data_IF_905204655966
#
_entry.id   IF_905204655966
#
_cell.length_a   1.000
_cell.length_b   1.000
_cell.length_c   1.000
_cell.angle_alpha   90.00
_cell.angle_beta   90.00
_cell.angle_gamma   90.00
#
_symmetry.space_group_name_H-M   'P 1'
#
loop_
_entity.id
_entity.type
_entity.pdbx_description
1 polymer ?
#
# COMPACT_ATOMS: atom_id res chain seq x y z
N UNK A 1 13.49 8.70 -14.38
CA UNK A 1 13.77 7.26 -13.85
C UNK A 1 12.68 6.24 -14.67
N UNK A 2 12.83 4.79 -15.60
CA UNK A 2 12.52 4.03 -16.02
C UNK A 2 11.61 3.63 -16.04
N UNK A 3 10.14 2.84 -15.79
CA UNK A 3 8.72 2.80 -15.48
C UNK A 3 9.34 1.12 -15.23
N UNK A 4 9.04 1.04 -13.62
CA UNK A 4 9.62 -0.20 -13.26
C UNK A 4 8.26 -0.70 -12.26
N UNK A 5 7.90 -2.01 -12.91
CA UNK A 5 6.74 -2.83 -11.91
C UNK A 5 7.42 -3.76 -11.28
N UNK A 6 6.62 -4.57 -10.16
CA UNK A 6 7.39 -5.70 -9.83
C UNK A 6 6.31 -6.15 -8.84
N UNK A 7 6.14 -7.42 -8.35
CA UNK A 7 5.39 -8.54 -7.03
C UNK A 7 6.32 -9.53 -6.93
N UNK A 8 6.35 -10.02 -5.44
CA UNK A 8 7.39 -10.61 -5.06
C UNK A 8 5.80 -11.50 -3.96
N UNK A 9 6.30 -13.06 -4.04
CA UNK A 9 5.88 -13.04 -2.37
C UNK A 9 6.71 -13.36 -1.17
N UNK A 10 5.30 -13.48 -0.21
CA UNK A 10 5.63 -13.37 1.22
C UNK A 10 6.70 -14.32 1.60
N UNK A 11 7.83 -14.15 2.49
CA UNK A 11 8.15 -15.39 2.86
C UNK A 11 7.69 -16.66 3.54
N UNK A 12 7.91 -17.31 4.02
CA UNK A 12 7.33 -18.47 4.64
C UNK A 12 6.27 -18.32 5.32
N UNK A 13 6.94 -17.45 6.41
CA UNK A 13 5.90 -17.05 8.10
C UNK A 13 4.81 -16.02 7.90
N UNK A 14 5.08 -15.43 6.45
CA UNK A 14 3.97 -14.43 6.35
C UNK A 14 3.02 -14.90 4.75
N UNK A 15 3.25 -15.73 4.67
CA UNK A 15 2.09 -16.10 3.06
C UNK A 15 1.01 -16.46 3.63
N UNK A 16 0.55 -17.28 5.15
CA UNK A 16 -0.83 -17.48 5.36
C UNK A 16 -1.46 -16.16 5.55
N UNK A 17 -0.61 -14.84 5.96
CA UNK A 17 -1.88 -13.87 5.94
C UNK A 17 -1.58 -12.40 5.13
N UNK A 18 -0.53 -12.71 4.34
CA UNK A 18 0.19 -11.73 3.06
C UNK A 18 -0.28 -12.76 1.63
N UNK A 19 -1.11 -11.91 0.77
CA UNK A 19 -1.00 -12.81 -0.31
C UNK A 19 0.43 -12.01 -1.64
N UNK A 20 0.53 -10.86 -1.30
CA UNK A 20 2.28 -10.54 -2.02
C UNK A 20 2.28 -9.33 -1.60
N UNK A 21 3.75 -9.09 -1.59
CA UNK A 21 4.12 -7.42 -2.50
C UNK A 21 3.72 -7.12 -3.44
N UNK A 22 4.04 -6.22 -3.75
CA UNK A 22 3.91 -5.31 -5.42
C UNK A 22 4.42 -3.89 -5.32
N UNK A 23 5.26 -3.22 -5.83
CA UNK A 23 5.54 -1.77 -5.89
C UNK A 23 5.32 -1.26 -7.60
N UNK A 24 5.10 -0.49 -7.46
CA UNK A 24 5.42 0.57 -9.27
C UNK A 24 6.24 2.05 -8.57
N UNK A 25 7.39 1.92 -10.10
CA UNK A 25 8.52 3.34 -9.73
C UNK A 25 8.06 3.99 -11.18
N UNK A 26 8.43 5.20 -11.39
CA UNK A 26 8.30 6.21 -12.16
C UNK A 26 6.51 6.72 -12.69
N UNK A 27 6.75 7.19 -13.85
CA UNK A 27 6.01 7.24 -14.58
C UNK A 27 5.21 6.36 -14.54
N UNK A 28 3.35 6.11 -14.18
CA UNK A 28 2.79 4.60 -14.74
C UNK A 28 1.52 5.35 -14.79
N UNK A 29 0.78 5.23 -16.02
CA UNK A 29 -0.91 5.31 -15.67
C UNK A 29 -1.79 4.29 -14.88
N UNK A 30 -2.34 5.00 -13.93
CA UNK A 30 -2.78 4.50 -12.57
C UNK A 30 -4.36 4.19 -13.42
N UNK A 31 -5.07 2.52 -13.07
CA UNK A 31 -6.25 2.80 -13.57
C UNK A 31 -6.80 4.37 -12.88
N UNK A 32 -8.31 4.38 -13.69
CA UNK A 32 -8.88 5.51 -13.11
C UNK A 32 -9.66 5.02 -11.69
N UNK A 33 -10.20 3.93 -11.01
CA UNK A 33 -10.74 3.66 -10.42
C UNK A 33 -10.17 2.43 -9.46
N UNK A 34 -9.44 2.35 -8.21
CA UNK A 34 -9.52 0.88 -7.59
C UNK A 34 -10.98 0.35 -7.01
N UNK A 35 -11.20 -1.40 -7.56
CA UNK A 35 -12.23 -1.76 -7.50
C UNK A 35 -12.36 -2.01 -6.01
N UNK A 36 -13.43 -2.40 -5.60
CA UNK A 36 -13.87 -2.82 -4.29
C UNK A 36 -13.35 -4.47 -4.39
N UNK A 37 -13.72 -5.17 -2.87
CA UNK A 37 -13.11 -6.58 -2.80
C UNK A 37 -12.07 -6.96 -3.06
N UNK A 38 -11.00 -6.18 -3.66
CA UNK A 38 -9.43 -6.55 -3.47
C UNK A 38 -8.77 -6.94 -1.89
N UNK A 39 -9.93 -6.92 -0.97
CA UNK A 39 -9.33 -7.26 0.02
C UNK A 39 -9.14 -5.97 0.98
N UNK A 40 -7.99 -6.32 1.86
CA UNK A 40 -6.89 -5.51 2.38
C UNK A 40 -5.79 -5.16 1.82
N UNK A 41 -5.16 -3.21 1.55
CA UNK A 41 -4.01 -3.32 0.76
C UNK A 41 -3.35 -1.95 1.61
N UNK A 42 -2.16 -2.32 1.86
CA UNK A 42 -1.46 -1.27 2.61
C UNK A 42 -0.32 -0.85 1.74
N UNK A 43 -0.16 0.26 1.23
CA UNK A 43 0.72 1.30 0.15
C UNK A 43 1.64 2.05 1.30
N UNK A 44 2.71 1.98 0.79
CA UNK A 44 3.85 2.88 1.85
C UNK A 44 4.49 3.55 0.63
N UNK A 45 4.57 4.53 0.30
CA UNK A 45 4.62 5.78 -0.49
C UNK A 45 6.52 6.11 -0.41
N UNK A 46 7.14 6.19 -1.10
CA UNK A 46 8.26 6.66 -1.12
C UNK A 46 8.74 7.31 -2.19
N UNK A 47 8.17 7.44 -3.39
CA UNK A 47 7.97 8.72 -4.14
C UNK A 47 6.45 9.79 -3.84
N UNK A 48 5.68 10.28 -4.39
CA UNK A 48 4.46 11.28 -4.72
C UNK A 48 3.58 10.21 -4.38
N UNK A 49 3.02 10.07 -2.66
CA UNK A 49 1.66 9.65 -2.76
C UNK A 49 0.69 9.95 -4.01
N UNK A 50 -0.28 9.05 -3.62
CA UNK A 50 -1.34 8.90 -5.28
C UNK A 50 -2.41 9.95 -4.45
N UNK A 51 -3.17 10.29 -5.27
CA UNK A 51 -4.64 11.17 -4.81
C UNK A 51 -5.66 10.08 -5.08
N UNK A 52 -6.30 10.20 -3.58
CA UNK A 52 -7.48 8.81 -4.02
C UNK A 52 -9.15 9.62 -3.37
N UNK A 53 -9.93 9.64 -4.05
CA UNK A 53 -10.73 10.55 -4.66
C UNK A 53 -10.88 12.27 -4.53
N UNK A 54 -9.30 12.46 -4.96
CA UNK A 54 -8.89 13.91 -5.06
C UNK A 54 -8.24 14.65 -3.93
N UNK A 55 -7.67 13.54 -3.29
CA UNK A 55 -7.65 13.55 -1.87
C UNK A 55 -5.83 13.42 -1.79
N UNK A 56 -4.78 14.07 -1.28
CA UNK A 56 -3.27 13.40 -1.22
C UNK A 56 -3.36 11.80 0.17
N UNK A 57 -3.06 11.12 -0.36
CA UNK A 57 -3.05 10.04 0.37
C UNK A 57 -1.82 10.28 1.51
N UNK A 58 -1.97 9.78 2.56
CA UNK A 58 -1.07 9.59 3.68
C UNK A 58 0.02 8.85 3.18
N UNK A 59 1.07 9.37 3.60
CA UNK A 59 2.19 9.07 3.30
C UNK A 59 2.54 7.26 3.30
N UNK A 60 2.20 6.30 4.35
CA UNK A 60 1.67 5.36 4.08
C UNK A 60 0.05 5.23 4.66
N UNK A 61 -0.67 4.43 3.29
CA UNK A 61 -2.29 3.94 3.74
C UNK A 61 -2.74 3.02 3.60
N UNK A 62 -3.79 2.30 4.48
CA UNK A 62 -4.26 1.06 4.32
C UNK A 62 -5.39 1.28 3.94
N UNK A 63 -6.17 0.71 2.96
CA UNK A 63 -7.27 0.52 2.02
C UNK A 63 -8.06 -0.29 2.70
N UNK A 64 -9.38 -0.44 2.73
CA UNK A 64 -10.41 -1.62 2.94
C UNK A 64 -11.29 -1.51 1.96
N UNK A 65 -11.41 -1.25 0.40
CA UNK A 65 -12.75 -1.30 0.12
C UNK A 65 -13.22 -2.12 -0.27
N UNK A 66 -14.20 -2.86 0.06
CA UNK A 66 -15.45 -3.65 0.33
C UNK A 66 -16.93 -3.55 -0.83
N UNK A 67 -17.48 -1.86 -0.87
CA UNK A 67 -18.29 -2.12 -0.96
C UNK A 67 -18.24 -0.87 -2.67
N UNK A 68 -17.69 -0.12 -2.05
CA UNK A 68 -17.27 1.20 -2.99
C UNK A 68 -15.71 1.23 -3.64
N UNK A 69 -16.00 1.23 -4.80
CA UNK A 69 -15.07 1.92 -5.68
C UNK A 69 -14.17 3.35 -5.58
N UNK A 70 -13.18 3.44 -5.49
CA UNK A 70 -12.44 4.75 -5.16
C UNK A 70 -11.36 4.85 -6.39
N UNK A 71 -11.75 6.70 -6.56
CA UNK A 71 -11.23 6.81 -7.65
C UNK A 71 -9.62 7.21 -6.93
N UNK A 72 -8.20 6.90 -8.06
CA UNK A 72 -7.12 6.89 -7.59
C UNK A 72 -6.48 7.65 -9.25
N UNK A 73 -5.53 8.77 -8.95
CA UNK A 73 -4.91 9.49 -9.87
C UNK A 73 -3.39 9.78 -9.14
N UNK A 74 -2.54 10.02 -10.12
CA UNK A 74 -1.49 10.16 -10.01
C UNK A 74 -1.10 12.23 -9.80
N UNK A 75 -0.17 12.16 -8.78
CA UNK A 75 -0.01 13.34 -8.10
C UNK A 75 1.44 13.73 -8.51
N UNK A 76 2.35 13.11 -9.20
CA UNK A 76 4.17 13.38 -9.37
C UNK A 76 4.71 11.95 -9.61
N UNK A 77 5.82 11.43 -9.55
CA UNK A 77 6.11 10.19 -10.06
C UNK A 77 6.28 9.66 -8.98
N UNK A 78 5.57 8.54 -9.44
CA UNK A 78 5.23 7.26 -8.63
C UNK A 78 6.48 6.26 -7.61
N UNK A 79 6.49 6.10 -6.48
CA UNK A 79 7.33 4.93 -5.86
C UNK A 79 6.33 4.90 -4.88
N UNK A 80 6.20 3.12 -4.61
CA UNK A 80 5.16 2.82 -3.66
C UNK A 80 5.97 1.24 -3.80
N UNK A 81 5.73 0.76 -2.12
CA UNK A 81 5.56 -0.86 -1.67
C UNK A 81 4.18 -1.17 -1.54
N UNK A 82 3.49 -1.85 -1.76
CA UNK A 82 2.34 -2.37 -1.05
C UNK A 82 2.34 -3.72 -0.75
N UNK A 83 1.54 -3.49 0.46
CA UNK A 83 1.35 -5.11 0.66
C UNK A 83 -0.23 -5.84 0.85
N UNK A 84 -0.45 -6.59 0.29
CA UNK A 84 -1.69 -7.19 -0.13
C UNK A 84 -2.30 -8.12 0.87
N UNK A 85 -3.11 -8.12 1.82
CA UNK A 85 -3.87 -8.55 3.13
C UNK A 85 -4.56 -9.68 2.03
N UNK A 86 -4.32 -11.51 2.82
CA UNK A 86 -4.99 -12.33 2.37
C UNK A 86 -6.82 -12.22 2.39
N UNK A 87 -7.78 -12.39 2.06
CA UNK A 87 -9.24 -11.86 2.33
C UNK A 87 -9.44 -12.24 4.05
N UNK A 88 -9.80 -10.92 4.67
CA UNK A 88 -9.88 -11.21 6.28
C UNK A 88 -8.66 -11.44 7.20
N UNK A 89 -7.58 -11.49 6.75
CA UNK A 89 -6.46 -11.87 7.47
C UNK A 89 -5.66 -10.75 7.91
N UNK A 90 -6.21 -9.58 7.55
CA UNK A 90 -5.70 -8.49 8.39
C UNK A 90 -6.01 -8.08 10.37
N UNK A 91 -7.01 -8.19 10.16
CA UNK A 91 -7.43 -8.88 11.87
C UNK A 91 -5.81 -9.16 13.00
N UNK A 92 -5.28 -10.41 12.29
CA UNK A 92 -3.98 -10.43 13.35
C UNK A 92 -3.11 -9.20 13.02
N UNK A 93 -2.61 -8.47 12.39
CA UNK A 93 -2.39 -7.42 12.18
C UNK A 93 -2.64 -6.20 13.11
N UNK A 94 -3.98 -5.92 13.52
CA UNK A 94 -4.57 -4.95 13.83
C UNK A 94 -5.66 -4.86 15.22
N UNK A 95 -6.24 -4.17 16.06
CA UNK A 95 -6.76 -4.39 16.84
C UNK A 95 -8.46 -4.16 16.03
N UNK A 96 -8.51 -3.21 15.15
CA UNK A 96 -9.73 -2.54 15.09
C UNK A 96 -10.43 -4.01 14.28
N UNK A 97 -11.75 -4.37 14.39
CA UNK A 97 -12.72 -4.93 13.92
C UNK A 97 -12.70 -4.73 12.21
N UNK A 98 -13.26 -5.81 11.25
CA UNK A 98 -13.86 -5.50 9.73
C UNK A 98 -14.81 -4.72 9.42
N UNK A 99 -16.12 -4.45 10.79
CA UNK A 99 -16.75 -3.65 10.55
C UNK A 99 -16.08 -2.07 10.73
N UNK A 100 -15.02 -1.68 11.79
CA UNK A 100 -14.84 -0.19 11.71
C UNK A 100 -13.79 -0.06 10.30
N UNK A 101 -12.97 -1.04 9.95
CA UNK A 101 -12.10 -0.94 8.29
C UNK A 101 -13.07 -0.91 7.04
N UNK A 102 -14.18 -0.80 7.37
CA UNK A 102 -15.26 -1.63 5.86
C UNK A 102 -14.97 0.01 5.12
N UNK A 103 -14.91 0.34 4.24
CA UNK A 103 -14.81 0.81 3.25
C UNK A 103 -13.29 2.13 3.87
N UNK A 104 -13.02 1.82 4.37
CA UNK A 104 -12.70 3.03 5.21
C UNK A 104 -10.79 3.20 4.12
N UNK A 105 -10.24 4.85 4.34
CA UNK A 105 -8.85 4.78 3.74
C UNK A 105 -8.28 5.37 4.62
N UNK A 106 -7.09 4.94 5.84
CA UNK A 106 -6.58 5.13 6.63
C UNK A 106 -4.87 4.96 6.92
N UNK A 107 -4.91 6.20 7.62
CA UNK A 107 -3.31 6.26 7.68
C UNK A 107 -2.84 5.16 8.26
N UNK A 108 -1.36 4.85 7.97
CA UNK A 108 -1.04 3.18 8.45
C UNK A 108 -0.81 3.72 9.96
N UNK A 109 -0.25 4.67 10.34
CA UNK A 109 0.13 5.02 11.62
C UNK A 109 -0.81 5.17 12.46
N UNK A 110 -2.35 4.92 12.13
CA UNK A 110 -3.72 5.55 12.81
C UNK A 110 -3.91 3.41 13.33
N UNK A 111 -2.90 2.58 12.49
CA UNK A 111 -3.23 1.50 13.02
C UNK A 111 -2.36 1.16 13.47
N UNK A 112 -0.44 1.34 13.32
CA UNK A 112 -0.04 0.78 13.88
C UNK A 112 1.25 1.91 14.68
N UNK A 113 0.71 2.67 14.69
CA UNK A 113 1.94 3.56 15.17
C UNK A 113 3.47 4.19 14.59
N UNK A 114 4.13 4.14 15.34
CA UNK A 114 5.40 4.50 15.33
C UNK A 114 6.31 3.36 14.28
N UNK A 115 5.91 2.26 14.45
CA UNK A 115 6.02 0.64 13.25
C UNK A 115 5.63 1.38 12.17
N UNK A 116 4.51 1.96 11.88
CA UNK A 116 4.13 2.26 10.57
C UNK A 116 5.63 3.40 10.27
N UNK A 117 5.60 4.11 10.88
CA UNK A 117 6.38 5.75 10.54
C UNK A 117 8.02 4.73 10.11
N UNK A 118 8.07 4.11 11.04
CA UNK A 118 9.70 3.92 11.26
C UNK A 118 9.44 2.91 9.53
N UNK A 119 8.71 2.06 9.30
CA UNK A 119 8.77 1.24 7.83
C UNK A 119 8.68 2.33 6.38
N UNK A 120 7.81 3.39 6.73
CA UNK A 120 7.90 4.21 5.53
C UNK A 120 8.88 4.69 5.51
N UNK A 121 9.68 5.72 6.92
CA UNK A 121 11.16 6.46 6.81
C UNK A 121 12.20 5.32 5.88
N UNK A 122 12.28 4.17 6.49
CA UNK A 122 13.51 3.36 6.16
C UNK A 122 13.18 3.11 4.80
N UNK A 123 11.93 2.66 3.86
CA UNK A 123 11.70 2.90 2.54
C UNK A 123 12.17 3.78 1.97
N UNK A 124 11.51 5.38 2.01
CA UNK A 124 12.36 6.02 1.39
C UNK A 124 13.30 6.81 1.66
N UNK A 125 14.16 6.21 2.80
CA UNK A 125 16.13 5.83 2.73
C UNK A 125 16.52 5.11 1.98
N UNK A 126 15.78 3.84 1.82
CA UNK A 126 16.40 3.10 0.80
C UNK A 126 16.81 3.63 -0.49
N UNK A 127 18.09 3.34 -0.69
CA UNK A 127 18.69 3.44 -2.04
C UNK A 127 18.21 1.94 -2.65
N UNK A 128 17.40 1.72 -3.86
CA UNK A 128 17.10 0.79 -4.41
C UNK A 128 17.95 -0.27 -5.09
N UNK A 129 18.23 -1.37 -5.01
CA UNK A 129 19.44 -2.14 -4.87
C UNK A 129 20.40 -2.08 -5.81
N UNK A 130 21.97 -2.13 -4.78
CA UNK A 130 22.90 -1.55 -5.58
C UNK A 130 22.99 -2.60 -6.65
N UNK A 131 23.17 -2.14 -7.84
CA UNK A 131 23.62 -2.72 -9.16
C UNK A 131 24.20 -3.48 -8.98
N UNK A 132 24.16 -4.87 -9.05
CA UNK A 132 25.61 -5.64 -9.10
C UNK A 132 26.09 -5.12 -10.27
N UNK A 133 27.76 -5.59 -9.96
CA UNK A 133 28.97 -4.99 -10.47
C UNK A 133 28.69 -5.40 -11.90
#
# INVERSE_FOLDING_TARGET
MHPHRWQLRPTAQLRPYIDRYWGWEGKHELPPRLPPGTGAECFFHYGTPFLLDGREAPQAVLLCLRTRAMAIEENGDLGFVAVRFRSGYLRHFCAQSQAELHDQDLPAQAIWGDSAERLTDQLRLADGPASPP
#
